data_IF_273469408698
#
_entry.id   IF_273469408698
#
_cell.length_a   1.000
_cell.length_b   1.000
_cell.length_c   1.000
_cell.angle_alpha   90.00
_cell.angle_beta   90.00
_cell.angle_gamma   90.00
#
_symmetry.space_group_name_H-M   'P 1'
#
loop_
_entity.id
_entity.type
_entity.pdbx_description
1 polymer ?
#
# COMPACT_ATOMS: atom_id res chain seq x y z
N UNK A 1 25.99 -7.12 -25.78
CA UNK A 1 24.88 -7.31 -24.96
C UNK A 1 23.80 -6.13 -25.53
N UNK A 2 22.56 -6.23 -25.80
CA UNK A 2 21.70 -5.34 -26.16
C UNK A 2 21.38 -5.17 -24.76
N UNK A 3 20.98 -3.43 -25.43
CA UNK A 3 20.28 -2.79 -23.97
C UNK A 3 19.05 -3.46 -23.59
N UNK A 4 17.89 -3.94 -24.13
CA UNK A 4 17.16 -4.68 -23.45
C UNK A 4 17.75 -6.00 -22.51
N UNK A 5 18.55 -6.53 -23.03
CA UNK A 5 19.11 -8.00 -22.52
C UNK A 5 19.40 -7.50 -21.10
N UNK A 6 20.42 -6.05 -21.14
CA UNK A 6 21.06 -5.68 -20.26
C UNK A 6 19.81 -5.40 -18.77
N UNK A 7 18.94 -4.55 -19.53
CA UNK A 7 17.30 -4.36 -18.33
C UNK A 7 16.99 -5.60 -17.89
N UNK A 8 16.47 -6.78 -18.72
CA UNK A 8 16.08 -7.50 -18.38
C UNK A 8 16.52 -8.44 -17.35
N UNK A 9 18.08 -8.80 -17.46
CA UNK A 9 18.94 -9.64 -16.68
C UNK A 9 18.74 -8.34 -15.50
N UNK A 10 18.47 -7.52 -15.38
CA UNK A 10 18.99 -6.43 -14.31
C UNK A 10 17.65 -6.71 -13.52
N UNK A 11 16.45 -7.03 -14.32
CA UNK A 11 15.25 -7.04 -13.35
C UNK A 11 15.07 -8.60 -12.63
N UNK A 12 15.60 -9.32 -13.45
CA UNK A 12 16.08 -10.66 -12.65
C UNK A 12 16.64 -10.83 -11.88
N UNK A 13 17.95 -10.17 -11.58
CA UNK A 13 18.47 -10.29 -10.32
C UNK A 13 17.74 -9.05 -9.54
N UNK A 14 17.22 -7.86 -9.68
CA UNK A 14 16.78 -6.96 -8.60
C UNK A 14 15.45 -7.86 -7.90
N UNK A 15 14.67 -8.76 -8.37
CA UNK A 15 13.93 -9.84 -8.13
C UNK A 15 14.28 -10.70 -7.17
N UNK A 16 15.41 -11.65 -7.42
CA UNK A 16 16.17 -12.13 -6.62
C UNK A 16 16.50 -11.49 -5.17
N UNK A 17 17.59 -9.79 -5.50
CA UNK A 17 17.66 -9.44 -4.38
C UNK A 17 16.37 -8.98 -3.55
N UNK A 18 15.55 -8.68 -4.06
CA UNK A 18 14.29 -8.24 -3.04
C UNK A 18 13.41 -9.88 -2.42
N UNK A 19 13.46 -10.95 -3.29
CA UNK A 19 13.14 -11.97 -2.18
C UNK A 19 14.33 -12.48 -1.36
N UNK A 20 15.31 -12.54 -1.30
CA UNK A 20 16.72 -12.22 -0.57
C UNK A 20 16.74 -12.04 0.58
N UNK A 21 16.32 -10.13 0.16
CA UNK A 21 15.85 -9.17 1.73
C UNK A 21 15.15 -9.70 2.19
N UNK A 22 13.69 -10.38 1.48
CA UNK A 22 13.04 -10.17 2.36
C UNK A 22 13.04 -11.16 3.15
N UNK A 23 13.90 -12.41 2.88
CA UNK A 23 13.73 -13.71 3.31
C UNK A 23 14.63 -13.65 4.75
N UNK A 24 15.86 -12.39 4.50
CA UNK A 24 16.39 -12.55 5.70
C UNK A 24 16.03 -11.30 6.60
N UNK A 25 15.05 -10.64 6.00
CA UNK A 25 14.18 -9.43 6.79
C UNK A 25 13.18 -10.67 8.18
N UNK A 26 13.10 -11.71 7.60
CA UNK A 26 11.88 -12.99 8.51
C UNK A 26 12.83 -13.30 10.04
N UNK A 27 14.26 -13.23 9.98
CA UNK A 27 14.93 -13.51 10.89
C UNK A 27 15.57 -12.41 11.83
N UNK A 28 15.46 -12.52 13.21
CA UNK A 28 16.11 -11.31 13.74
C UNK A 28 17.67 -10.90 13.69
N UNK A 29 18.62 -12.62 13.56
CA UNK A 29 20.09 -12.31 13.49
C UNK A 29 20.39 -11.71 11.97
N UNK A 30 19.60 -11.49 10.64
CA UNK A 30 19.57 -11.49 9.53
C UNK A 30 18.54 -10.18 8.87
N UNK A 31 18.27 -9.50 9.78
CA UNK A 31 17.13 -8.26 9.41
C UNK A 31 18.41 -7.57 9.31
N UNK A 32 18.61 -6.77 9.85
CA UNK A 32 19.69 -5.98 9.25
C UNK A 32 20.50 -6.05 8.08
N UNK A 33 20.98 -6.96 7.46
CA UNK A 33 21.45 -7.19 6.02
C UNK A 33 20.42 -7.24 4.96
N UNK A 34 19.07 -8.34 5.88
CA UNK A 34 17.62 -8.17 5.04
C UNK A 34 17.52 -6.89 4.01
N UNK A 35 17.36 -5.74 4.47
CA UNK A 35 17.29 -4.37 4.01
C UNK A 35 18.06 -3.82 3.74
N UNK A 36 19.50 -4.32 3.85
CA UNK A 36 20.90 -3.63 2.71
C UNK A 36 20.68 -4.42 1.21
N UNK A 37 20.28 -5.74 1.52
CA UNK A 37 19.89 -6.62 -0.05
C UNK A 37 18.30 -5.87 -0.96
N UNK A 38 17.74 -5.74 -0.02
CA UNK A 38 15.98 -4.85 -0.64
C UNK A 38 16.87 -3.58 -1.36
N UNK A 39 17.77 -2.77 -0.76
CA UNK A 39 18.26 -1.12 -1.48
C UNK A 39 19.50 -1.35 -2.34
N UNK A 40 19.76 -2.10 -2.16
CA UNK A 40 20.68 -2.68 -3.47
C UNK A 40 19.54 -3.09 -4.72
N UNK A 41 18.94 -4.08 -4.47
CA UNK A 41 17.87 -4.21 -5.48
C UNK A 41 16.93 -2.81 -6.12
N UNK A 42 16.56 -2.19 -5.33
CA UNK A 42 16.02 -0.73 -5.84
C UNK A 42 17.11 0.03 -6.27
N UNK A 43 18.18 0.23 -5.88
CA UNK A 43 19.31 0.83 -6.97
C UNK A 43 19.72 0.07 -8.19
N UNK A 44 19.76 -1.20 -7.95
CA UNK A 44 20.22 -1.83 -9.24
C UNK A 44 19.09 -1.49 -10.47
N UNK A 45 17.70 -1.48 -9.91
CA UNK A 45 16.26 -1.57 -10.96
C UNK A 45 16.22 -0.28 -11.61
N UNK A 46 16.19 0.73 -10.31
CA UNK A 46 16.25 2.36 -10.53
C UNK A 46 17.35 2.41 -11.99
N UNK A 47 18.53 2.52 -11.31
CA UNK A 47 19.54 2.66 -12.61
C UNK A 47 19.51 2.42 -13.59
N UNK A 48 19.07 1.02 -14.01
CA UNK A 48 19.13 -0.07 -14.84
C UNK A 48 17.44 0.89 -16.10
N UNK A 49 16.68 1.24 -15.24
CA UNK A 49 15.88 2.19 -15.79
C UNK A 49 16.23 3.21 -16.43
N UNK A 50 16.97 3.99 -16.23
CA UNK A 50 17.27 5.00 -16.92
C UNK A 50 18.05 4.76 -18.64
N UNK A 51 18.64 3.32 -18.91
CA UNK A 51 18.58 2.65 -19.93
C UNK A 51 17.42 2.54 -20.88
N UNK A 52 16.54 2.55 -20.35
CA UNK A 52 15.02 2.05 -21.14
C UNK A 52 14.62 2.83 -22.50
N UNK A 53 14.48 1.85 -23.51
CA UNK A 53 14.60 2.22 -24.80
C UNK A 53 13.56 3.24 -25.03
N UNK A 54 13.72 4.38 -25.54
CA UNK A 54 12.99 5.94 -25.72
C UNK A 54 12.72 6.41 -24.68
N UNK A 55 13.57 6.72 -23.29
CA UNK A 55 13.29 7.47 -22.18
C UNK A 55 13.86 8.71 -22.53
N UNK A 56 13.21 9.81 -22.33
CA UNK A 56 13.09 11.05 -22.19
C UNK A 56 12.58 12.14 -21.01
N UNK A 57 12.41 13.13 -20.91
CA UNK A 57 12.48 14.30 -20.05
C UNK A 57 13.54 13.72 -18.75
N UNK A 58 14.93 13.37 -19.14
CA UNK A 58 15.56 13.42 -17.93
C UNK A 58 16.20 14.56 -16.83
N UNK A 59 15.73 15.93 -17.15
CA UNK A 59 15.61 16.80 -16.44
C UNK A 59 14.53 17.18 -15.68
N UNK A 60 13.37 16.23 -15.85
CA UNK A 60 12.65 16.41 -15.06
C UNK A 60 12.56 15.12 -14.32
N UNK A 61 12.71 13.74 -14.10
CA UNK A 61 13.04 12.42 -13.62
C UNK A 61 14.06 12.87 -12.68
N UNK A 62 15.38 13.45 -12.96
CA UNK A 62 16.07 13.14 -11.89
C UNK A 62 16.06 14.45 -10.53
N UNK A 63 15.51 15.79 -10.96
CA UNK A 63 14.99 16.30 -9.88
C UNK A 63 14.40 16.08 -9.03
N UNK A 64 12.65 15.57 -9.83
CA UNK A 64 11.77 15.02 -9.00
C UNK A 64 12.08 13.57 -7.90
N UNK A 65 12.98 12.86 -8.50
CA UNK A 65 13.96 11.40 -7.82
C UNK A 65 14.64 12.15 -6.67
N UNK A 66 15.14 12.92 -6.84
CA UNK A 66 15.97 13.91 -6.30
C UNK A 66 15.62 14.27 -4.79
N UNK A 67 13.99 15.22 -5.38
CA UNK A 67 13.21 15.79 -4.26
C UNK A 67 12.59 14.87 -3.02
N UNK A 68 11.97 14.00 -3.69
CA UNK A 68 11.48 12.90 -3.12
C UNK A 68 12.29 11.93 -1.96
N UNK A 69 13.25 11.51 -2.73
CA UNK A 69 14.36 10.86 -2.08
C UNK A 69 14.95 11.37 -0.63
N UNK A 70 15.73 13.10 -1.25
CA UNK A 70 16.33 14.16 -0.01
C UNK A 70 14.73 14.02 1.27
N UNK A 71 13.51 14.53 0.98
CA UNK A 71 12.81 14.60 2.03
C UNK A 71 11.95 13.30 2.90
N UNK A 72 11.93 12.30 1.77
CA UNK A 72 11.90 11.07 2.34
C UNK A 72 12.94 10.72 3.28
N UNK A 73 14.08 11.17 3.00
CA UNK A 73 15.80 10.65 4.31
C UNK A 73 15.43 11.80 5.14
N UNK A 74 15.20 12.71 4.82
CA UNK A 74 15.27 13.79 5.64
C UNK A 74 14.10 13.18 6.98
N UNK A 75 12.94 13.61 6.55
CA UNK A 75 11.35 13.31 7.57
C UNK A 75 11.86 11.56 8.28
N UNK A 76 12.22 10.61 7.56
CA UNK A 76 12.46 9.39 8.02
C UNK A 76 13.98 9.13 9.43
N UNK A 77 14.23 10.20 8.73
CA UNK A 77 15.51 10.58 10.00
C UNK A 77 15.46 11.37 11.57
N UNK A 78 14.19 12.20 11.18
CA UNK A 78 14.20 13.21 12.21
C UNK A 78 12.79 12.68 13.08
N UNK A 79 12.00 12.08 12.68
CA UNK A 79 10.85 11.39 13.17
C UNK A 79 11.43 10.68 14.54
N UNK A 80 10.62 10.60 15.83
CA UNK A 80 10.62 9.70 17.05
C UNK A 80 10.35 8.12 17.08
N UNK A 81 10.74 7.74 17.60
CA UNK A 81 10.77 6.01 17.56
C UNK A 81 9.29 5.74 17.85
N UNK A 82 8.49 6.31 18.72
CA UNK A 82 7.17 6.03 19.16
C UNK A 82 6.13 6.29 18.20
N UNK A 83 7.30 7.73 16.79
CA UNK A 83 6.03 8.12 15.52
C UNK A 83 6.04 7.10 14.48
N UNK A 84 6.98 6.38 14.64
CA UNK A 84 6.92 5.53 13.69
C UNK A 84 5.94 4.61 12.59
N UNK A 85 5.03 4.19 13.18
CA UNK A 85 3.33 3.76 12.84
C UNK A 85 3.29 4.88 11.69
N UNK A 86 2.80 6.33 11.97
CA UNK A 86 2.24 6.96 10.94
C UNK A 86 3.09 7.34 9.89
N UNK A 87 4.72 7.37 10.26
CA UNK A 87 5.34 7.51 8.91
C UNK A 87 5.41 6.16 7.77
N UNK A 88 5.23 5.12 8.27
CA UNK A 88 5.35 3.87 7.70
C UNK A 88 3.99 3.94 6.45
N UNK A 89 2.71 4.68 7.39
CA UNK A 89 1.37 4.99 6.76
C UNK A 89 1.83 5.38 5.67
N UNK A 90 2.19 7.12 6.06
CA UNK A 90 2.90 8.07 4.75
C UNK A 90 3.32 7.07 3.76
N UNK A 91 4.75 6.60 4.48
CA UNK A 91 5.36 6.22 2.75
C UNK A 91 4.77 5.04 2.11
N UNK A 92 3.67 4.17 2.85
CA UNK A 92 3.57 3.37 2.26
C UNK A 92 2.06 4.05 1.04
N UNK A 93 1.07 4.98 2.12
CA UNK A 93 0.25 5.86 0.74
C UNK A 93 0.94 6.01 -0.24
N UNK A 94 2.26 6.78 -0.10
CA UNK A 94 2.73 7.63 -1.29
C UNK A 94 2.99 6.19 -2.39
N UNK A 95 3.64 5.12 -1.95
CA UNK A 95 3.59 4.20 -3.04
C UNK A 95 2.15 4.17 -3.47
N UNK A 96 1.22 3.63 -3.13
CA UNK A 96 -0.22 3.73 -2.91
C UNK A 96 -0.94 4.65 -4.56
N UNK A 97 -0.18 5.96 -4.05
CA UNK A 97 -0.36 7.11 -5.03
C UNK A 97 0.49 7.12 -6.58
N UNK A 98 1.45 6.49 -6.21
CA UNK A 98 2.24 6.21 -7.49
C UNK A 98 1.95 5.43 -8.37
N UNK A 99 1.17 4.35 -7.71
CA UNK A 99 1.16 3.49 -8.45
C UNK A 99 -0.56 3.78 -9.04
N UNK A 100 -1.37 4.92 -8.44
CA UNK A 100 -2.78 5.20 -9.00
C UNK A 100 -2.64 6.31 -10.25
N UNK A 101 -1.17 7.12 -9.77
CA UNK A 101 -0.63 7.83 -10.79
C UNK A 101 0.22 7.27 -12.28
N UNK A 102 0.22 5.70 -12.06
CA UNK A 102 0.83 5.04 -13.28
C UNK A 102 -0.35 4.75 -13.89
N UNK A 103 -1.15 4.41 -13.10
CA UNK A 103 -2.34 4.10 -14.13
C UNK A 103 -3.05 5.23 -14.62
N UNK A 104 -2.97 6.06 -13.98
CA UNK A 104 -3.62 7.36 -14.56
C UNK A 104 -3.12 7.83 -15.81
N UNK A 105 -1.77 7.96 -15.59
CA UNK A 105 -0.94 8.43 -16.78
C UNK A 105 -1.14 7.46 -18.24
N UNK A 106 -1.56 6.09 -18.05
CA UNK A 106 -2.00 4.87 -18.60
C UNK A 106 -3.21 5.33 -19.66
N UNK A 107 -4.06 5.34 -18.33
CA UNK A 107 -5.68 5.22 -18.83
C UNK A 107 -5.81 6.88 -19.66
N UNK A 108 -5.22 8.03 -19.05
CA UNK A 108 -5.47 9.65 -19.53
C UNK A 108 -4.60 9.61 -21.55
N UNK A 109 -3.41 8.80 -21.37
CA UNK A 109 -2.67 8.67 -22.82
C UNK A 109 -3.60 8.52 -23.91
N UNK A 110 -4.73 7.40 -23.28
CA UNK A 110 -5.69 6.51 -24.83
C UNK A 110 -4.71 6.12 -25.69
N UNK A 111 -5.68 5.14 -25.98
CA UNK A 111 -4.97 4.48 -27.43
C UNK A 111 -5.21 3.12 -27.27
N UNK A 112 -4.78 2.14 -28.44
CA UNK A 112 -5.49 0.50 -28.33
C UNK A 112 -4.72 -0.33 -27.75
N UNK A 113 -4.33 0.23 -26.13
CA UNK A 113 -4.39 -0.74 -25.37
C UNK A 113 -5.18 -1.92 -25.15
N UNK A 114 -4.70 -3.16 -24.76
CA UNK A 114 -5.71 -4.21 -24.92
C UNK A 114 -6.64 -4.20 -24.05
N UNK A 115 -7.64 -4.99 -23.94
CA UNK A 115 -8.72 -5.28 -23.08
C UNK A 115 -8.23 -5.44 -21.34
N UNK A 116 -6.81 -6.63 -21.35
CA UNK A 116 -6.03 -6.89 -20.57
C UNK A 116 -5.68 -6.00 -19.59
N UNK A 117 -4.64 -5.19 -20.47
CA UNK A 117 -3.97 -3.84 -19.81
C UNK A 117 -5.08 -2.71 -19.34
N UNK A 118 -5.80 -2.40 -20.00
CA UNK A 118 -6.68 -1.31 -19.33
C UNK A 118 -7.25 -1.78 -18.25
N UNK A 119 -8.09 -3.53 -18.40
CA UNK A 119 -8.51 -3.86 -16.83
C UNK A 119 -7.33 -3.75 -16.03
N UNK A 120 -6.44 -4.35 -15.98
CA UNK A 120 -5.46 -4.33 -14.75
C UNK A 120 -5.00 -2.79 -14.49
N UNK A 121 -4.83 -1.88 -15.63
CA UNK A 121 -4.35 -0.31 -15.41
C UNK A 121 -5.87 0.25 -14.36
N UNK A 122 -7.16 0.12 -14.20
CA UNK A 122 -8.20 0.04 -13.62
C UNK A 122 -8.01 -0.65 -12.34
N UNK A 123 -7.50 -1.68 -12.49
CA UNK A 123 -7.58 -2.74 -11.12
C UNK A 123 -6.70 -2.01 -10.18
N UNK A 124 -5.14 -1.82 -10.57
CA UNK A 124 -4.05 -1.30 -10.43
C UNK A 124 -4.18 0.49 -9.74
N UNK A 125 -5.10 0.99 -10.75
CA UNK A 125 -5.56 2.32 -10.04
C UNK A 125 -6.47 2.59 -9.41
N UNK A 126 -7.59 1.66 -8.57
CA UNK A 126 -8.70 1.85 -7.75
C UNK A 126 -7.84 1.49 -6.59
N UNK A 127 -6.98 0.39 -6.59
CA UNK A 127 -6.04 -0.47 -4.76
C UNK A 127 -5.28 0.84 -4.56
N UNK A 128 -4.42 1.42 -5.90
CA UNK A 128 -3.52 2.41 -5.25
C UNK A 128 -4.22 3.84 -5.14
N UNK A 129 -5.35 4.19 -5.20
CA UNK A 129 -5.60 5.89 -5.26
C UNK A 129 -6.70 5.30 -3.59
N UNK A 130 -7.30 4.20 -2.91
CA UNK A 130 -7.91 4.02 -2.16
C UNK A 130 -6.93 3.54 -1.24
N UNK A 131 -5.59 3.09 -0.91
CA UNK A 131 -4.72 3.11 -0.72
C UNK A 131 -3.98 4.34 -0.02
N UNK A 132 -3.70 4.86 -1.00
CA UNK A 132 -3.07 6.61 -0.87
C UNK A 132 -3.99 6.88 0.59
N UNK A 133 -5.38 7.31 -0.40
CA UNK A 133 -5.98 8.16 0.64
C UNK A 133 -6.53 7.80 1.83
N UNK A 134 -6.29 6.61 2.13
CA UNK A 134 -6.65 5.64 3.42
C UNK A 134 -5.49 6.04 4.48
N UNK A 135 -3.92 5.86 4.09
CA UNK A 135 -3.02 5.62 4.63
C UNK A 135 -2.95 7.05 5.16
N UNK A 136 -3.40 8.11 4.12
CA UNK A 136 -3.04 9.88 4.18
C UNK A 136 -3.86 9.79 5.86
N UNK A 137 -5.81 9.33 5.68
CA UNK A 137 -6.24 9.52 6.96
C UNK A 137 -5.76 8.52 7.98
N UNK A 138 -4.59 7.82 7.76
CA UNK A 138 -4.38 6.49 8.75
C UNK A 138 -3.26 7.76 10.12
N UNK A 139 -2.33 8.50 8.59
CA UNK A 139 -1.19 9.17 9.07
C UNK A 139 -1.84 10.21 9.91
N UNK A 140 -3.02 10.94 9.55
CA UNK A 140 -3.84 12.35 10.08
C UNK A 140 -4.16 11.51 11.63
N UNK A 141 -4.40 10.40 11.64
CA UNK A 141 -5.05 10.13 13.15
C UNK A 141 -4.21 9.86 14.34
N UNK A 142 -3.15 9.05 13.54
CA UNK A 142 -1.99 8.18 14.56
C UNK A 142 -0.48 10.38 14.70
N UNK A 143 -0.96 11.09 13.49
CA UNK A 143 -0.65 12.04 14.41
C UNK A 143 -0.99 12.99 15.44
N UNK A 144 -2.35 13.35 15.45
CA UNK A 144 -3.11 13.49 16.28
C UNK A 144 -3.67 14.81 15.13
N UNK A 145 -3.49 15.12 14.11
CA UNK A 145 -4.61 15.67 13.22
C UNK A 145 -5.88 15.60 13.19
N UNK A 146 -6.01 14.01 12.84
CA UNK A 146 -7.88 13.97 13.42
C UNK A 146 -7.90 13.13 14.84
N UNK A 147 -8.42 13.84 15.53
CA UNK A 147 -9.28 13.38 16.78
C UNK A 147 -9.96 13.04 17.16
N UNK A 148 -10.87 12.99 16.24
CA UNK A 148 -11.97 12.39 16.35
C UNK A 148 -12.07 11.22 15.69
N UNK A 149 -13.18 9.94 15.52
CA UNK A 149 -13.54 8.71 14.73
C UNK A 149 -14.61 9.50 13.86
N UNK A 150 -15.02 10.06 12.98
CA UNK A 150 -16.38 9.65 12.43
C UNK A 150 -16.96 8.63 12.31
N UNK A 151 -18.34 8.46 12.53
CA UNK A 151 -18.81 7.52 12.47
C UNK A 151 -20.39 7.97 12.43
N UNK A 152 -21.50 7.86 11.25
CA UNK A 152 -22.60 7.90 11.14
C UNK A 152 -23.45 6.50 10.67
N UNK A 153 -24.69 7.04 10.94
CA UNK A 153 -25.95 6.28 10.46
C UNK A 153 -25.70 5.85 8.94
N UNK A 154 -25.67 4.78 8.21
CA UNK A 154 -25.74 4.48 6.66
C UNK A 154 -24.00 4.22 6.28
N UNK A 155 -23.26 4.53 6.81
CA UNK A 155 -21.65 4.73 6.57
C UNK A 155 -21.42 3.75 5.58
N UNK A 156 -21.72 2.51 5.71
CA UNK A 156 -21.47 0.99 5.13
C UNK A 156 -22.17 0.86 3.55
N UNK A 157 -22.81 1.80 3.76
CA UNK A 157 -24.19 1.73 2.44
C UNK A 157 -23.44 3.13 1.53
N UNK A 158 -22.80 4.26 2.18
CA UNK A 158 -22.24 5.14 1.56
C UNK A 158 -21.03 4.22 0.98
N UNK A 159 -19.94 3.93 1.88
CA UNK A 159 -19.03 2.83 1.42
C UNK A 159 -19.42 1.57 0.15
N UNK A 160 -20.61 1.35 0.02
CA UNK A 160 -20.90 0.45 -0.97
C UNK A 160 -21.31 0.83 -2.13
N UNK A 161 -21.52 1.74 -1.74
CA UNK A 161 -22.05 3.08 -3.24
C UNK A 161 -21.15 3.39 -3.84
N UNK A 162 -19.60 3.83 -2.67
CA UNK A 162 -18.55 4.65 -3.39
C UNK A 162 -18.06 3.32 -4.44
N UNK A 163 -18.10 2.29 -3.80
CA UNK A 163 -17.32 1.07 -4.37
C UNK A 163 -17.79 0.57 -5.81
N UNK A 164 -19.34 0.78 -5.22
CA UNK A 164 -20.18 0.48 -6.76
C UNK A 164 -19.92 1.26 -7.83
N UNK A 165 -20.01 2.49 -7.80
CA UNK A 165 -20.03 3.32 -8.14
C UNK A 165 -18.33 3.60 -9.14
N UNK A 166 -17.06 3.30 -8.22
CA UNK A 166 -15.64 3.46 -9.17
C UNK A 166 -15.78 2.04 -9.71
N UNK A 167 -15.88 1.03 -9.33
CA UNK A 167 -16.12 -0.08 -10.74
C UNK A 167 -17.08 -0.21 -11.13
N UNK A 168 -18.06 0.53 -10.96
CA UNK A 168 -19.20 1.11 -12.24
C UNK A 168 -18.11 1.98 -13.74
N UNK A 169 -17.59 2.96 -12.91
CA UNK A 169 -16.31 3.78 -14.04
C UNK A 169 -15.46 3.42 -14.15
N UNK A 170 -14.70 2.57 -13.73
CA UNK A 170 -13.98 1.62 -13.86
C UNK A 170 -13.91 0.68 -15.02
N UNK A 171 -15.23 -0.32 -14.80
CA UNK A 171 -15.90 -0.80 -15.93
C UNK A 171 -15.99 -0.65 -17.10
N UNK A 172 -16.91 0.53 -17.22
CA UNK A 172 -17.07 1.66 -18.53
C UNK A 172 -15.70 1.67 -19.06
N UNK A 173 -14.37 2.13 -18.42
CA UNK A 173 -13.89 2.78 -19.02
C UNK A 173 -12.68 1.29 -19.43
N UNK A 174 -12.61 0.18 -18.76
CA UNK A 174 -11.77 -1.26 -19.18
C UNK A 174 -12.74 -1.98 -20.64
N UNK A 175 -14.16 -1.73 -20.24
CA UNK A 175 -15.00 -1.87 -21.74
C UNK A 175 -14.37 -1.24 -22.78
N UNK A 176 -13.84 0.13 -23.09
CA UNK A 176 -13.88 0.95 -23.70
C UNK A 176 -15.38 1.60 -24.17
N UNK A 177 -16.05 1.51 -23.45
CA UNK A 177 -18.01 1.80 -23.63
C UNK A 177 -17.42 3.37 -23.56
N UNK A 178 -17.21 3.97 -22.76
CA UNK A 178 -16.80 5.30 -22.08
C UNK A 178 -15.19 5.71 -21.73
N UNK A 179 -14.27 6.78 -22.05
CA UNK A 179 -13.13 6.67 -21.69
C UNK A 179 -12.73 8.25 -21.40
N UNK A 180 -14.01 8.86 -21.52
CA UNK A 180 -14.07 10.44 -21.36
C UNK A 180 -13.27 10.88 -20.44
N UNK A 181 -12.54 11.78 -20.32
CA UNK A 181 -11.60 12.79 -18.87
C UNK A 181 -12.46 12.62 -18.01
N UNK A 182 -13.69 13.23 -18.12
CA UNK A 182 -14.96 12.99 -16.97
C UNK A 182 -14.92 12.10 -16.50
N UNK A 183 -15.48 10.45 -16.69
CA UNK A 183 -15.59 9.43 -16.34
C UNK A 183 -13.64 8.91 -15.95
N UNK A 184 -13.08 9.29 -16.29
CA UNK A 184 -11.35 9.09 -15.80
C UNK A 184 -11.17 9.52 -14.37
N UNK A 185 -11.33 11.25 -14.32
CA UNK A 185 -11.31 12.14 -13.37
C UNK A 185 -12.54 11.31 -12.25
N UNK A 186 -13.31 11.15 -12.43
CA UNK A 186 -14.70 10.50 -11.40
C UNK A 186 -14.03 9.60 -11.02
N UNK A 187 -13.59 8.76 -11.85
CA UNK A 187 -13.02 7.15 -11.31
C UNK A 187 -12.00 7.17 -10.19
N UNK A 188 -11.13 8.19 -10.13
CA UNK A 188 -10.24 8.16 -9.39
C UNK A 188 -10.35 8.89 -8.25
N UNK A 189 -11.29 9.81 -8.00
CA UNK A 189 -12.00 11.01 -7.68
C UNK A 189 -12.96 10.19 -6.30
N UNK A 190 -13.62 9.11 -6.66
CA UNK A 190 -14.55 8.27 -6.17
C UNK A 190 -13.66 7.37 -5.29
N UNK A 191 -12.50 6.61 -6.18
CA UNK A 191 -11.53 5.66 -5.65
C UNK A 191 -10.99 6.75 -4.30
N UNK A 192 -10.36 7.49 -4.42
CA UNK A 192 -9.77 8.64 -3.37
C UNK A 192 -10.74 8.81 -1.73
N UNK A 193 -11.99 9.02 -2.45
CA UNK A 193 -13.25 9.60 -1.68
C UNK A 193 -13.74 7.66 -0.55
N UNK A 194 -13.49 7.20 -1.36
CA UNK A 194 -13.53 5.49 -0.75
C UNK A 194 -12.47 5.45 0.45
N UNK A 195 -11.40 5.54 -0.02
CA UNK A 195 -10.51 5.18 0.74
C UNK A 195 -10.22 5.86 2.44
N UNK A 196 -10.79 7.43 1.74
CA UNK A 196 -11.15 8.47 3.29
C UNK A 196 -12.17 7.45 3.66
N UNK A 197 -13.39 7.58 3.28
CA UNK A 197 -14.50 6.98 4.21
C UNK A 197 -14.40 5.49 3.99
N UNK A 198 -13.41 4.58 4.22
CA UNK A 198 -13.03 3.47 4.87
C UNK A 198 -12.57 3.52 5.69
N UNK A 199 -11.42 4.38 5.92
CA UNK A 199 -10.48 4.86 7.04
C UNK A 199 -11.09 5.69 8.12
N UNK A 200 -12.05 6.68 8.44
CA UNK A 200 -12.42 7.23 8.79
C UNK A 200 -13.02 6.75 10.27
N UNK A 201 -13.82 6.26 10.26
CA UNK A 201 -14.45 5.11 10.88
C UNK A 201 -13.87 4.23 12.34
N UNK A 202 -12.78 4.04 11.53
CA UNK A 202 -11.56 3.15 12.13
C UNK A 202 -10.72 3.46 13.75
N UNK A 203 -10.65 3.20 14.91
CA UNK A 203 -10.22 3.96 15.95
C UNK A 203 -8.64 3.65 15.59
N UNK A 204 -8.16 4.59 16.72
CA UNK A 204 -6.49 4.59 16.42
C UNK A 204 -6.20 3.25 17.17
N UNK A 205 -6.75 2.95 17.81
CA UNK A 205 -5.95 1.13 18.23
C UNK A 205 -5.73 0.25 17.38
N UNK A 206 -7.07 0.25 16.23
CA UNK A 206 -6.30 -0.64 15.37
C UNK A 206 -6.11 -0.32 13.89
N UNK A 207 -5.52 0.84 13.82
CA UNK A 207 -4.73 1.59 12.94
C UNK A 207 -3.65 0.50 12.51
N UNK A 208 -2.71 -0.42 13.19
CA UNK A 208 -1.71 -0.56 13.03
C UNK A 208 -2.20 -2.01 11.70
N UNK A 209 -3.44 -2.63 12.11
CA UNK A 209 -3.55 -3.74 11.31
C UNK A 209 -4.45 -3.37 10.01
N UNK A 210 -4.82 -1.81 9.67
CA UNK A 210 -5.16 -1.20 8.69
C UNK A 210 -3.71 -0.64 7.62
N UNK A 211 -3.19 -0.31 8.55
CA UNK A 211 -1.91 0.12 7.95
C UNK A 211 -0.78 -0.96 6.67
N UNK A 212 -1.39 -2.12 7.95
CA UNK A 212 -0.59 -3.78 7.03
C UNK A 212 -1.71 -3.24 5.88
N UNK A 213 -2.67 -3.71 6.46
CA UNK A 213 -3.68 -3.97 4.82
C UNK A 213 -3.59 -2.97 3.77
N UNK A 214 -3.24 -1.29 4.02
CA UNK A 214 -2.89 -0.88 3.10
C UNK A 214 -1.92 -0.98 2.42
N UNK A 215 -0.58 -1.74 3.30
CA UNK A 215 0.39 -1.96 2.29
C UNK A 215 0.92 -3.11 1.60
N UNK A 216 -0.17 -4.57 1.96
CA UNK A 216 -0.48 -5.32 0.92
C UNK A 216 -1.18 -4.24 -0.11
N UNK A 217 -2.06 -4.11 0.04
CA UNK A 217 -2.80 -3.14 -1.70
C UNK A 217 -1.79 -2.74 -2.33
N UNK A 218 -1.33 -1.76 -1.53
CA UNK A 218 -0.15 -0.84 -2.31
C UNK A 218 0.82 -2.30 -3.07
N UNK A 219 1.03 -2.98 -2.04
CA UNK A 219 1.82 -4.24 -3.23
C UNK A 219 1.11 -4.90 -4.47
N UNK A 220 -0.29 -4.76 -4.21
CA UNK A 220 -0.79 -6.03 -5.00
C UNK A 220 -1.36 -4.66 -6.16
N UNK A 221 -1.31 -3.26 -5.84
CA UNK A 221 -1.80 -2.40 -7.02
C UNK A 221 -0.09 -2.01 -7.81
N UNK A 222 0.89 -2.12 -7.03
CA UNK A 222 2.43 -2.27 -7.97
C UNK A 222 2.41 -3.29 -8.98
N UNK A 223 2.10 -4.29 -8.43
CA UNK A 223 2.05 -5.67 -9.34
C UNK A 223 1.65 -5.54 -10.43
N UNK A 224 -0.02 -5.73 -10.11
CA UNK A 224 -0.96 -5.01 -11.04
C UNK A 224 -0.46 -3.96 -12.38
N UNK A 225 -0.03 -2.97 -12.10
CA UNK A 225 1.22 -1.54 -12.39
C UNK A 225 1.98 -2.19 -13.42
N UNK A 226 2.98 -3.35 -12.54
CA UNK A 226 4.07 -3.74 -13.21
C UNK A 226 3.76 -4.52 -14.61
N UNK A 227 2.20 -5.21 -14.57
CA UNK A 227 1.67 -6.53 -15.64
C UNK A 227 1.18 -4.92 -16.84
N UNK A 228 0.75 -4.16 -16.75
CA UNK A 228 0.53 -2.77 -17.23
C UNK A 228 1.75 -2.31 -18.05
N UNK A 229 2.77 -1.86 -17.64
CA UNK A 229 4.30 -1.59 -18.02
C UNK A 229 5.09 -3.01 -18.80
N UNK A 230 5.16 -3.77 -18.70
CA UNK A 230 5.53 -5.46 -18.63
C UNK A 230 6.88 -5.26 -17.90
N UNK A 231 6.66 -4.72 -16.61
CA UNK A 231 7.81 -4.57 -16.06
C UNK A 231 7.73 -5.20 -14.84
N UNK A 232 8.80 -6.42 -15.05
CA UNK A 232 9.17 -7.65 -14.48
C UNK A 232 9.57 -7.47 -13.22
N UNK A 233 10.35 -6.44 -12.95
CA UNK A 233 10.71 -5.67 -11.47
C UNK A 233 9.58 -5.29 -10.19
N UNK A 234 8.61 -4.85 -11.22
CA UNK A 234 7.12 -4.28 -10.73
C UNK A 234 7.04 -5.22 -10.25
N UNK A 235 5.96 -6.13 -10.78
CA UNK A 235 5.31 -7.54 -10.99
C UNK A 235 5.89 -8.20 -9.75
N UNK A 236 7.30 -8.41 -9.73
CA UNK A 236 7.63 -9.59 -8.68
C UNK A 236 7.88 -8.67 -7.35
N UNK A 237 8.29 -7.73 -7.31
CA UNK A 237 8.57 -6.79 -5.99
C UNK A 237 6.62 -6.85 -5.51
N UNK A 238 5.63 -6.27 -6.44
CA UNK A 238 4.38 -5.76 -6.02
C UNK A 238 4.11 -6.93 -5.30
N UNK A 239 3.70 -8.24 -6.18
CA UNK A 239 3.17 -9.12 -5.80
C UNK A 239 3.89 -10.34 -4.48
N UNK A 240 5.34 -9.98 -4.09
CA UNK A 240 5.51 -10.50 -3.07
C UNK A 240 5.23 -10.11 -1.57
N UNK A 241 5.42 -8.54 -2.29
CA UNK A 241 4.72 -7.57 -0.91
C UNK A 241 3.65 -7.60 -0.38
N UNK A 242 2.52 -7.42 -1.73
CA UNK A 242 1.09 -7.77 -1.62
C UNK A 242 0.68 -9.30 -0.95
N UNK A 243 1.13 -10.29 -0.97
CA UNK A 243 1.19 -11.19 -0.77
C UNK A 243 1.71 -11.93 1.23
N UNK A 244 3.00 -11.11 1.50
CA UNK A 244 3.22 -11.01 2.65
C UNK A 244 2.45 -9.91 3.46
N UNK A 245 2.35 -9.03 2.83
CA UNK A 245 1.28 -7.93 3.39
C UNK A 245 -0.05 -8.74 4.14
N UNK A 246 -0.52 -9.24 2.82
CA UNK A 246 -1.98 -9.83 3.17
C UNK A 246 -1.54 -10.97 4.15
N UNK A 247 -0.45 -11.69 4.79
CA UNK A 247 -0.23 -12.75 5.84
C UNK A 247 0.08 -11.76 6.91
N UNK A 248 1.32 -10.70 7.00
CA UNK A 248 1.16 -10.18 7.82
C UNK A 248 0.16 -9.37 9.07
N UNK A 249 -0.81 -8.59 8.02
CA UNK A 249 -1.98 -8.23 8.22
C UNK A 249 -2.88 -9.07 9.14
N UNK A 250 -2.98 -10.26 8.74
CA UNK A 250 -3.70 -11.68 9.74
C UNK A 250 -2.86 -11.66 10.63
N UNK A 251 -1.74 -11.95 10.84
CA UNK A 251 -0.86 -12.32 12.17
C UNK A 251 -1.09 -11.00 13.18
N UNK A 252 -1.06 -9.50 12.54
CA UNK A 252 -1.35 -8.49 13.35
C UNK A 252 -2.29 -8.37 14.10
N UNK A 253 -3.68 -9.35 13.31
CA UNK A 253 -4.84 -8.80 13.84
C UNK A 253 -5.58 -10.04 15.19
N UNK A 254 -4.20 -11.11 14.79
CA UNK A 254 -4.58 -12.08 15.46
C UNK A 254 -4.11 -12.12 16.65
N UNK A 255 -2.52 -11.72 16.93
CA UNK A 255 -1.73 -10.93 17.73
C UNK A 255 -2.48 -9.86 18.81
N UNK A 256 -3.43 -8.97 18.18
CA UNK A 256 -4.20 -7.97 18.69
C UNK A 256 -5.29 -8.74 19.54
N UNK A 257 -5.71 -9.79 19.05
CA UNK A 257 -7.04 -10.37 19.51
C UNK A 257 -8.29 -10.01 18.77
N UNK A 258 -8.07 -9.50 17.67
CA UNK A 258 -9.22 -9.33 16.82
C UNK A 258 -9.26 -9.77 15.31
N UNK A 259 -10.41 -10.18 15.02
CA UNK A 259 -10.65 -10.85 13.81
C UNK A 259 -10.40 -9.21 12.67
N UNK A 260 -9.61 -9.64 11.26
CA UNK A 260 -9.92 -8.59 10.57
C UNK A 260 -11.35 -8.09 9.82
N UNK A 261 -12.26 -8.80 10.06
CA UNK A 261 -13.69 -8.38 9.81
C UNK A 261 -14.01 -7.14 10.70
N UNK A 262 -13.95 -7.46 11.91
CA UNK A 262 -13.86 -7.09 13.15
C UNK A 262 -13.05 -5.26 13.13
N UNK A 263 -11.78 -5.38 12.19
CA UNK A 263 -10.82 -4.18 12.57
C UNK A 263 -11.69 -3.70 11.80
N UNK A 264 -11.85 -3.98 10.15
CA UNK A 264 -12.40 -2.75 9.35
C UNK A 264 -13.97 -2.56 9.64
N UNK A 265 -15.07 -3.52 10.43
CA UNK A 265 -16.33 -3.58 10.86
C UNK A 265 -16.74 -3.31 12.12
N UNK A 266 -15.33 -2.52 12.79
CA UNK A 266 -15.42 -2.64 14.37
C UNK A 266 -16.55 -1.25 15.28
N UNK A 267 -17.39 -0.83 15.39
CA UNK A 267 -17.83 0.00 15.51
C UNK A 267 -19.39 0.26 15.05
N UNK A 268 -19.65 -0.74 13.95
CA UNK A 268 -20.95 -0.68 13.50
C UNK A 268 -21.93 -1.39 14.17
N UNK A 269 -22.61 -0.91 14.97
CA UNK A 269 -24.14 -1.10 16.00
C UNK A 269 -23.66 -1.27 17.35
N UNK A 270 -22.52 -0.57 17.56
CA UNK A 270 -22.06 -0.56 18.96
C UNK A 270 -23.03 0.26 19.74
N UNK A 271 -24.00 0.03 19.88
CA UNK A 271 -25.14 0.47 20.72
C UNK A 271 -24.77 0.40 22.51
N UNK A 272 -23.46 1.23 23.06
CA UNK A 272 -23.18 1.12 24.40
C UNK A 272 -23.53 0.15 25.60
N UNK A 273 -23.20 -0.91 25.74
CA UNK A 273 -23.92 -2.28 26.34
C UNK A 273 -23.28 -1.61 28.13
N UNK A 274 -23.87 -1.85 28.95
CA UNK A 274 -23.58 -1.37 30.51
C UNK A 274 -22.50 -1.56 30.84
N UNK A 275 -21.64 -1.03 31.48
CA UNK A 275 -20.04 -1.06 31.99
C UNK A 275 -20.47 -2.01 33.55
N UNK A 276 -20.62 -3.30 33.23
CA UNK A 276 -20.19 -4.31 34.43
C UNK A 276 -18.64 -4.12 35.28
N UNK A 277 -18.54 -3.57 36.25
CA UNK A 277 -17.45 -3.44 37.40
C UNK A 277 -17.10 -4.78 37.66
N UNK A 278 -15.75 -4.91 38.19
CA UNK A 278 -14.74 -4.32 37.74
C UNK A 278 -13.36 -5.20 38.34
N UNK A 279 -12.96 -6.16 37.16
CA UNK A 279 -11.92 -6.67 36.99
C UNK A 279 -10.62 -5.73 36.58
N UNK A 280 -9.72 -5.24 37.18
CA UNK A 280 -8.52 -4.21 36.78
C UNK A 280 -7.71 -5.38 35.87
N UNK A 281 -7.60 -4.83 34.24
CA UNK A 281 -6.92 -5.70 33.39
C UNK A 281 -7.27 -6.61 32.48
N UNK A 282 -6.25 -7.23 31.59
CA UNK A 282 -6.84 -7.95 30.67
C UNK A 282 -5.67 -9.29 30.35
N UNK A 283 -5.99 -9.93 30.49
CA UNK A 283 -5.22 -11.21 30.25
C UNK A 283 -4.42 -11.34 29.00
N UNK A 284 -3.20 -11.46 28.87
CA UNK A 284 -2.61 -11.27 27.67
C UNK A 284 -2.11 -12.49 27.34
N UNK A 285 -2.87 -13.46 26.27
CA UNK A 285 -2.69 -14.69 26.17
C UNK A 285 -0.87 -14.74 25.15
N UNK A 286 0.14 -15.53 25.34
CA UNK A 286 1.17 -14.90 24.48
C UNK A 286 1.36 -17.26 24.02
N UNK A 287 1.93 -16.80 22.32
CA UNK A 287 2.18 -18.28 21.88
C UNK A 287 4.15 -18.71 22.65
N UNK A 288 3.85 -19.95 22.83
CA UNK A 288 5.31 -20.47 23.08
C UNK A 288 6.64 -20.00 22.08
N UNK A 289 6.27 -19.41 21.60
CA UNK A 289 7.27 -19.27 20.24
C UNK A 289 7.36 -17.77 20.25
N UNK A 290 6.92 -16.91 21.15
CA UNK A 290 6.89 -15.20 21.64
C UNK A 290 7.53 -15.51 22.66
N UNK A 291 7.36 -16.36 23.74
CA UNK A 291 8.30 -16.53 24.70
C UNK A 291 9.66 -16.79 24.29
N UNK A 292 9.66 -18.06 23.86
CA UNK A 292 11.23 -18.35 22.92
C UNK A 292 12.04 -17.03 22.35
N UNK A 293 11.46 -16.00 22.05
CA UNK A 293 12.01 -15.11 21.99
C UNK A 293 12.30 -14.01 22.64
N UNK A 294 11.29 -13.89 23.55
CA UNK A 294 12.10 -13.18 24.42
C UNK A 294 12.82 -13.45 25.70
N UNK A 295 12.94 -15.19 25.92
CA UNK A 295 14.21 -15.50 26.66
C UNK A 295 15.49 -15.67 25.59
N UNK A 296 15.55 -15.72 24.06
CA UNK A 296 16.65 -15.75 23.80
C UNK A 296 17.30 -14.07 23.20
N UNK A 297 16.68 -13.10 23.85
CA UNK A 297 17.11 -11.72 23.47
C UNK A 297 16.72 -11.14 25.10
N UNK A 298 17.12 -11.76 26.18
CA UNK A 298 16.75 -10.93 27.25
C UNK A 298 18.19 -10.04 27.84
#
# INVERSE_FOLDING_TARGET
MSADLAIQASYFVTAVLFIMGLKRMSSPVTARSGILWAGAGMAVATAITFLYPSMTNYGLIVPAMLIGSVLARWSGKRVAMTNMPQMIALYNGMGGGAAAAIAAVELYRGGTAGYVTTTLAVAGGIIGAVSFSGSVVAFGKLQGLITRSLRFGGQQLLNLLLLAAALTLGALVAAGVNSSFAVLTGFFVVALVLGISMTLPIGGADMPVVISLYNALTGLAVGLEGFVLENAAMIIAGTVVGSAGTLLTQLMARAMNRSLGNVLFSGFGDTGGPATGAVTGSLKPIEASDVGVMLAFA
#
